data_IF_176858809899
#
_entry.id   IF_176858809899
#
_cell.length_a   1.000
_cell.length_b   1.000
_cell.length_c   1.000
_cell.angle_alpha   90.00
_cell.angle_beta   90.00
_cell.angle_gamma   90.00
#
_symmetry.space_group_name_H-M   'P 1'
#
loop_
_entity.id
_entity.type
_entity.pdbx_description
1 polymer ?
#
# COMPACT_ATOMS: atom_id res chain seq x y z
N UNK A 1 44.29 -1.31 15.51
CA UNK A 1 43.86 -0.24 14.70
C UNK A 1 44.49 0.51 13.89
N UNK A 2 44.41 1.06 12.77
CA UNK A 2 45.49 1.53 12.00
C UNK A 2 45.09 2.33 11.43
N UNK A 3 45.99 3.83 10.97
CA UNK A 3 45.51 5.14 10.30
C UNK A 3 44.72 5.06 9.24
N UNK A 4 43.79 5.66 9.56
CA UNK A 4 43.12 6.18 8.25
C UNK A 4 43.67 7.46 7.44
N UNK A 5 42.63 7.85 6.32
CA UNK A 5 42.79 9.25 6.07
C UNK A 5 42.59 10.12 6.94
N UNK A 6 43.12 11.04 7.12
CA UNK A 6 42.39 12.63 7.97
C UNK A 6 40.97 13.25 7.52
N UNK A 7 40.93 13.60 8.08
CA UNK A 7 39.30 14.78 7.91
C UNK A 7 40.34 15.63 7.04
N UNK A 8 39.34 16.57 6.14
CA UNK A 8 40.38 17.78 5.46
C UNK A 8 40.29 18.62 6.16
N UNK A 9 39.30 18.94 7.20
CA UNK A 9 39.30 19.91 8.58
C UNK A 9 38.65 19.38 9.48
N UNK A 10 39.73 20.02 10.99
CA UNK A 10 39.39 19.33 12.34
C UNK A 10 38.17 20.26 12.62
N UNK A 11 37.15 18.94 12.70
CA UNK A 11 35.63 19.38 13.60
C UNK A 11 35.22 18.59 14.74
N UNK A 12 34.38 19.35 15.33
CA UNK A 12 33.37 18.50 16.80
C UNK A 12 32.26 18.15 16.33
N UNK A 13 31.75 17.44 17.42
CA UNK A 13 30.05 17.22 16.97
C UNK A 13 29.74 17.00 16.23
N UNK A 14 30.30 16.42 15.25
CA UNK A 14 29.86 16.28 13.53
C UNK A 14 28.47 15.11 13.88
N UNK A 15 27.59 15.32 12.58
CA UNK A 15 26.90 14.08 12.23
C UNK A 15 28.01 13.38 11.35
N UNK A 16 27.39 12.03 11.42
CA UNK A 16 28.60 10.87 10.92
C UNK A 16 26.99 9.53 10.20
N UNK A 17 27.28 9.21 9.29
CA UNK A 17 26.54 7.99 8.65
C UNK A 17 27.37 7.07 8.19
N UNK A 18 27.22 5.48 7.62
CA UNK A 18 27.70 4.82 6.87
C UNK A 18 28.56 3.74 7.94
N UNK A 19 29.58 2.92 7.51
CA UNK A 19 30.53 2.21 7.67
C UNK A 19 32.04 2.54 7.83
N UNK A 20 32.83 1.37 8.32
CA UNK A 20 34.36 1.89 8.17
C UNK A 20 35.30 2.35 6.45
N UNK A 21 34.10 1.67 5.70
CA UNK A 21 35.28 1.99 4.11
C UNK A 21 34.00 2.63 3.37
N UNK A 22 32.89 3.10 4.03
CA UNK A 22 31.99 3.87 3.17
C UNK A 22 31.74 4.77 4.96
N UNK A 23 31.91 5.88 4.99
CA UNK A 23 31.73 6.74 6.13
C UNK A 23 30.99 8.29 5.24
N UNK A 24 29.74 9.04 6.04
CA UNK A 24 29.98 10.58 5.54
C UNK A 24 30.00 10.83 7.00
N UNK A 25 30.98 12.39 7.07
CA UNK A 25 31.02 13.48 8.25
C UNK A 25 30.04 14.44 7.76
N UNK A 26 29.51 15.42 8.75
CA UNK A 26 29.10 16.06 8.20
C UNK A 26 28.42 17.39 9.15
N UNK A 27 28.51 19.03 8.94
CA UNK A 27 28.41 19.76 9.72
C UNK A 27 29.42 19.63 10.84
N UNK A 28 28.71 19.77 12.62
CA UNK A 28 30.14 20.15 13.62
C UNK A 28 30.24 21.71 13.96
N UNK A 29 30.92 21.49 14.64
CA UNK A 29 31.88 23.22 15.20
C UNK A 29 33.42 23.42 14.91
N UNK A 30 33.88 24.07 14.31
CA UNK A 30 35.49 24.49 14.27
C UNK A 30 36.26 24.75 15.93
N UNK A 31 37.60 23.99 16.09
CA UNK A 31 37.73 24.73 17.55
C UNK A 31 38.61 25.97 17.68
N UNK A 32 37.88 27.14 19.02
CA UNK A 32 38.29 28.69 19.05
C UNK A 32 37.78 29.59 18.35
N UNK A 33 36.00 28.87 17.61
CA UNK A 33 35.26 29.78 17.45
C UNK A 33 34.08 29.50 18.70
N UNK A 34 32.82 30.85 18.07
CA UNK A 34 32.10 31.05 19.01
C UNK A 34 30.97 31.48 18.39
N UNK A 35 30.01 31.16 18.62
CA UNK A 35 28.78 31.56 17.79
C UNK A 35 28.36 30.89 16.79
N UNK A 36 27.34 31.65 15.22
CA UNK A 36 26.82 30.56 14.47
C UNK A 36 27.99 30.47 13.21
N UNK A 37 28.93 31.33 13.23
CA UNK A 37 29.72 31.38 11.92
C UNK A 37 30.95 30.15 12.83
N UNK A 38 30.73 29.68 13.56
CA UNK A 38 31.74 28.52 13.69
C UNK A 38 31.44 27.19 13.81
N UNK A 39 30.07 27.28 13.08
CA UNK A 39 29.77 25.81 12.86
C UNK A 39 29.55 25.54 10.74
N UNK A 40 30.16 24.54 11.22
CA UNK A 40 30.39 23.98 9.71
C UNK A 40 29.31 23.35 8.80
N UNK A 41 28.93 23.80 7.49
CA UNK A 41 28.38 22.96 6.44
C UNK A 41 28.59 22.13 5.96
N UNK A 42 29.95 21.85 5.81
CA UNK A 42 30.95 21.30 5.19
C UNK A 42 30.34 19.58 5.30
N UNK A 43 30.34 18.62 4.26
CA UNK A 43 30.21 17.16 4.32
C UNK A 43 30.99 16.63 3.54
N UNK A 44 31.95 15.30 4.12
CA UNK A 44 32.76 14.77 3.46
C UNK A 44 32.81 13.42 3.50
N UNK A 45 33.13 12.58 2.50
CA UNK A 45 32.63 11.06 2.00
C UNK A 45 33.77 10.43 2.31
N UNK A 46 34.29 9.11 3.27
CA UNK A 46 35.14 8.73 3.07
C UNK A 46 34.82 6.97 2.21
N UNK A 47 36.39 6.71 1.82
CA UNK A 47 36.32 5.76 1.02
C UNK A 47 36.92 4.41 1.36
N UNK A 48 37.18 4.37 2.80
CA UNK A 48 38.40 3.30 3.46
C UNK A 48 39.46 3.88 3.31
N UNK A 49 39.85 4.83 2.21
CA UNK A 49 41.36 5.34 2.90
C UNK A 49 41.82 6.59 2.31
N UNK A 50 40.65 7.69 1.83
CA UNK A 50 40.70 9.49 1.82
C UNK A 50 38.90 9.57 2.04
N UNK A 51 39.29 10.77 2.39
CA UNK A 51 38.24 12.02 2.54
C UNK A 51 37.81 12.76 1.18
N UNK A 52 36.73 12.72 0.37
CA UNK A 52 36.54 13.63 -0.45
C UNK A 52 34.98 14.48 -0.12
N UNK A 53 35.38 15.98 -0.29
CA UNK A 53 33.83 16.89 -0.16
C UNK A 53 33.06 16.55 -0.66
N UNK A 54 31.61 16.43 0.26
CA UNK A 54 30.33 16.53 -0.68
C UNK A 54 29.46 17.43 -0.60
N UNK A 55 28.47 17.73 -1.52
CA UNK A 55 27.69 18.67 -0.94
C UNK A 55 27.35 19.19 -0.25
N UNK A 56 27.29 20.68 0.29
CA UNK A 56 27.24 20.94 1.97
C UNK A 56 25.65 21.08 2.29
N UNK A 57 25.45 20.90 3.66
CA UNK A 57 24.37 21.39 4.04
C UNK A 57 23.91 22.78 4.17
N UNK A 58 22.32 22.76 4.05
CA UNK A 58 22.28 24.20 3.81
C UNK A 58 22.40 24.95 5.33
N UNK A 59 22.72 24.38 6.61
CA UNK A 59 22.57 25.40 7.11
C UNK A 59 23.78 24.86 8.18
N UNK A 60 25.07 25.15 8.94
CA UNK A 60 25.78 24.64 9.67
C UNK A 60 25.18 24.53 10.81
N UNK A 61 25.73 23.84 11.92
CA UNK A 61 25.23 23.19 13.06
C UNK A 61 25.74 22.15 13.51
N UNK A 62 25.88 22.28 14.69
CA UNK A 62 27.19 21.73 15.74
C UNK A 62 26.13 20.40 16.65
N UNK A 63 26.50 19.29 17.43
CA UNK A 63 25.94 18.68 17.82
C UNK A 63 23.95 17.95 17.62
N UNK A 64 23.90 17.80 16.55
CA UNK A 64 22.48 17.23 16.09
C UNK A 64 22.52 15.75 15.99
N UNK A 65 21.65 14.90 15.68
CA UNK A 65 21.52 13.59 16.10
C UNK A 65 21.20 13.31 14.01
N UNK A 66 21.99 12.25 14.26
CA UNK A 66 22.11 11.72 12.76
C UNK A 66 22.15 10.22 12.31
N UNK A 67 21.66 9.22 11.42
CA UNK A 67 21.75 7.76 10.64
C UNK A 67 21.65 7.76 9.46
N UNK A 68 21.67 6.53 8.79
CA UNK A 68 21.50 6.14 7.76
C UNK A 68 23.13 5.58 7.14
N UNK A 69 23.40 5.84 6.09
CA UNK A 69 24.29 5.49 5.27
C UNK A 69 25.41 6.36 4.60
N UNK A 70 26.59 5.78 3.92
CA UNK A 70 26.83 6.86 3.51
C UNK A 70 26.15 7.47 2.20
N UNK A 71 25.36 7.34 1.36
CA UNK A 71 24.54 7.83 0.06
C UNK A 71 23.27 7.72 0.73
N UNK A 72 23.10 7.88 1.80
CA UNK A 72 21.44 8.04 2.34
C UNK A 72 21.59 8.48 3.62
N UNK A 73 21.80 9.67 3.96
CA UNK A 73 21.87 10.14 5.35
C UNK A 73 21.03 11.01 6.00
N UNK A 74 20.66 11.16 7.13
CA UNK A 74 19.80 12.54 8.02
C UNK A 74 20.46 12.77 9.04
N UNK A 75 20.40 14.18 9.29
CA UNK A 75 20.82 15.18 9.88
C UNK A 75 19.41 15.71 10.79
N UNK A 76 19.44 15.73 11.77
CA UNK A 76 18.25 16.29 12.90
C UNK A 76 18.83 16.98 13.98
N UNK A 77 17.82 18.20 14.09
CA UNK A 77 18.08 18.85 15.21
C UNK A 77 19.42 19.47 15.71
N UNK A 78 20.31 19.99 16.58
CA UNK A 78 21.53 20.34 16.55
C UNK A 78 21.95 22.02 17.41
N UNK A 79 22.60 23.01 17.04
CA UNK A 79 22.84 24.14 17.46
C UNK A 79 23.57 25.07 16.75
N UNK A 80 22.81 25.79 16.38
CA UNK A 80 22.91 27.01 15.28
C UNK A 80 23.28 28.27 16.54
N UNK A 81 22.54 28.84 17.05
CA UNK A 81 22.54 29.52 18.54
C UNK A 81 22.06 29.09 19.65
N UNK A 82 20.87 28.39 19.22
CA UNK A 82 20.12 27.67 19.80
C UNK A 82 20.12 26.42 19.35
N UNK A 83 19.09 25.79 20.39
CA UNK A 83 18.91 24.46 19.84
C UNK A 83 17.69 24.68 18.57
N UNK A 84 17.59 23.89 17.47
CA UNK A 84 16.87 23.90 16.36
C UNK A 84 15.67 22.30 16.39
N UNK A 85 15.23 22.22 15.98
CA UNK A 85 14.24 20.95 15.20
C UNK A 85 15.14 20.87 13.54
N UNK A 86 15.11 21.50 13.00
CA UNK A 86 15.44 21.12 11.63
C UNK A 86 16.24 19.89 10.90
N UNK A 87 15.91 19.20 9.84
CA UNK A 87 15.90 17.88 9.59
C UNK A 87 16.80 18.42 8.30
N UNK A 88 17.49 17.93 7.42
CA UNK A 88 18.28 17.58 6.39
C UNK A 88 18.70 16.22 6.02
N UNK A 89 18.23 16.02 4.56
CA UNK A 89 17.76 14.35 4.13
C UNK A 89 19.62 14.33 3.26
N UNK A 90 20.06 13.83 2.88
CA UNK A 90 21.00 12.86 1.69
C UNK A 90 20.79 12.01 1.10
N UNK A 91 20.83 12.33 -0.08
CA UNK A 91 20.47 11.07 -1.28
C UNK A 91 21.70 10.81 -2.17
N UNK A 92 22.64 10.88 -1.15
CA UNK A 92 24.44 10.36 -2.18
C UNK A 92 24.58 11.61 -3.30
N UNK A 93 24.25 12.71 -3.38
CA UNK A 93 24.04 13.83 -4.31
C UNK A 93 23.76 15.08 -3.98
N UNK A 94 22.86 15.54 -2.76
CA UNK A 94 22.46 16.74 -1.96
C UNK A 94 21.97 16.59 -1.09
N UNK A 95 21.60 17.42 -0.60
CA UNK A 95 21.44 17.86 0.69
C UNK A 95 20.11 18.50 0.60
N UNK A 96 18.72 18.04 1.18
CA UNK A 96 17.30 18.91 0.79
C UNK A 96 17.11 18.55 2.12
N UNK A 97 15.91 19.75 2.80
CA UNK A 97 15.24 19.83 4.08
C UNK A 97 14.12 19.22 3.84
N UNK A 98 14.12 17.66 4.76
CA UNK A 98 13.07 17.05 5.92
C UNK A 98 12.25 17.57 6.28
N UNK A 99 11.25 16.93 7.32
CA UNK A 99 10.09 17.17 8.09
C UNK A 99 11.18 17.89 9.15
N UNK A 100 10.44 18.95 9.92
CA UNK A 100 11.06 18.62 11.60
C UNK A 100 10.77 18.28 12.05
N UNK A 101 11.72 18.30 13.65
CA UNK A 101 11.37 17.70 14.81
C UNK A 101 10.10 18.55 15.46
N UNK A 102 9.15 17.76 16.32
CA UNK A 102 8.51 18.39 17.32
C UNK A 102 9.12 19.19 18.12
N UNK A 103 10.38 18.78 18.60
CA UNK A 103 10.42 19.29 19.84
C UNK A 103 11.62 19.72 19.35
N UNK A 104 12.80 21.14 19.70
CA UNK A 104 13.89 21.21 19.29
C UNK A 104 14.77 20.81 19.96
N UNK A 105 16.25 20.05 19.67
CA UNK A 105 17.20 20.06 20.33
C UNK A 105 18.34 19.51 19.93
N UNK A 106 19.03 19.94 21.11
CA UNK A 106 20.72 19.64 20.64
C UNK A 106 21.48 18.73 21.58
N UNK A 107 22.57 18.48 21.14
CA UNK A 107 23.48 17.27 22.13
C UNK A 107 22.95 16.31 21.99
N UNK A 108 21.82 16.18 21.40
CA UNK A 108 21.52 15.22 20.38
C UNK A 108 22.09 13.78 20.57
N UNK A 109 21.26 12.47 21.12
CA UNK A 109 22.01 11.28 20.64
C UNK A 109 21.64 10.99 19.46
N UNK A 110 23.01 10.11 18.58
CA UNK A 110 22.50 9.81 17.01
C UNK A 110 21.32 8.94 17.40
N UNK A 111 20.75 9.36 16.14
CA UNK A 111 19.08 8.59 15.81
C UNK A 111 20.01 7.16 15.80
N UNK A 112 19.27 6.00 15.67
CA UNK A 112 18.98 4.57 15.22
C UNK A 112 18.28 4.47 14.38
N UNK A 113 18.59 3.75 13.71
CA UNK A 113 17.75 3.67 12.09
C UNK A 113 18.49 3.90 10.59
N UNK A 114 17.53 3.95 9.71
CA UNK A 114 17.59 4.68 7.86
C UNK A 114 16.94 6.12 7.92
N UNK A 115 17.27 6.47 6.67
CA UNK A 115 16.81 7.56 5.99
C UNK A 115 15.24 8.13 6.52
N UNK A 116 14.80 6.56 6.22
CA UNK A 116 13.15 6.57 6.17
C UNK A 116 12.92 5.77 7.08
N UNK A 117 13.85 5.77 8.44
CA UNK A 117 13.29 5.13 9.30
C UNK A 117 14.00 5.15 10.74
N UNK A 118 13.96 6.21 11.02
CA UNK A 118 14.67 6.57 12.46
C UNK A 118 14.31 7.07 13.85
N UNK A 119 14.70 6.53 14.72
CA UNK A 119 14.39 6.79 15.98
C UNK A 119 15.41 7.62 16.44
N UNK A 120 14.92 8.78 17.72
CA UNK A 120 16.07 9.47 18.62
C UNK A 120 15.43 9.49 20.13
N UNK A 121 16.03 9.53 21.13
CA UNK A 121 15.49 10.21 22.39
C UNK A 121 17.02 11.21 22.94
N UNK A 122 15.89 11.72 24.00
CA UNK A 122 16.82 13.01 24.89
C UNK A 122 17.42 14.17 23.95
N UNK A 123 18.57 13.90 24.53
CA UNK A 123 19.23 15.46 23.87
C UNK A 123 18.82 16.97 24.99
N UNK A 124 19.21 18.04 24.47
CA UNK A 124 18.83 18.91 25.24
C UNK A 124 18.21 20.26 25.02
N UNK A 125 16.98 20.91 25.04
CA UNK A 125 16.18 22.11 24.55
C UNK A 125 17.11 22.97 24.97
N UNK A 126 16.23 24.33 24.64
CA UNK A 126 16.84 25.57 25.31
C UNK A 126 16.19 26.00 26.04
N UNK A 127 16.58 26.41 27.29
CA UNK A 127 17.61 26.39 28.11
C UNK A 127 18.98 25.71 28.21
N UNK A 128 18.43 24.40 28.37
CA UNK A 128 19.46 23.29 28.63
C UNK A 128 18.98 22.46 29.33
N UNK A 129 17.64 22.09 29.38
CA UNK A 129 16.80 20.95 29.91
C UNK A 129 17.02 20.06 29.27
N UNK A 130 17.71 18.63 29.87
CA UNK A 130 17.45 17.34 29.23
C UNK A 130 15.97 16.64 28.77
N UNK A 131 16.04 16.14 27.58
CA UNK A 131 14.82 15.66 27.47
C UNK A 131 15.06 14.20 27.68
N UNK A 132 13.42 13.65 28.03
CA UNK A 132 12.86 12.47 28.06
C UNK A 132 12.32 11.74 26.82
N UNK A 133 11.78 12.58 26.04
CA UNK A 133 10.42 12.07 24.78
C UNK A 133 11.36 12.10 23.80
N UNK A 134 11.05 10.70 23.10
CA UNK A 134 11.47 9.72 21.84
C UNK A 134 10.60 10.93 20.38
N UNK A 135 11.08 10.64 19.45
CA UNK A 135 10.88 10.63 18.19
C UNK A 135 11.13 10.03 17.42
N UNK A 136 10.69 9.60 15.84
CA UNK A 136 10.34 8.87 14.86
C UNK A 136 10.09 9.44 13.79
N UNK A 137 11.21 9.39 12.88
CA UNK A 137 11.12 9.43 11.46
C UNK A 137 10.73 8.65 10.50
N UNK A 138 9.22 8.93 9.59
CA UNK A 138 9.41 8.08 8.44
C UNK A 138 9.55 8.44 7.21
N UNK A 139 10.94 8.84 6.90
CA UNK A 139 10.96 9.48 5.51
C UNK A 139 10.22 10.93 5.19
N UNK A 140 9.68 11.66 5.52
CA UNK A 140 9.24 12.66 5.64
C UNK A 140 8.15 13.75 6.68
N UNK A 141 8.31 12.89 7.92
CA UNK A 141 8.03 13.81 9.12
C UNK A 141 8.41 12.90 10.44
N UNK A 142 8.57 14.10 11.46
CA UNK A 142 8.95 13.50 13.06
C UNK A 142 7.33 13.04 13.46
N UNK A 143 7.26 11.52 14.46
CA UNK A 143 6.27 11.47 15.34
C UNK A 143 6.54 11.50 16.44
N UNK A 144 5.99 11.80 17.64
CA UNK A 144 6.50 12.19 18.98
C UNK A 144 6.13 10.47 19.72
N UNK A 145 6.77 9.97 20.01
CA UNK A 145 6.34 8.22 20.61
C UNK A 145 5.90 8.66 22.25
N UNK A 146 5.03 7.73 22.73
CA UNK A 146 4.86 7.66 23.76
C UNK A 146 5.82 7.12 24.85
N UNK A 147 6.37 6.77 24.67
CA UNK A 147 7.89 5.89 25.48
C UNK A 147 8.75 7.66 25.65
N UNK A 148 9.36 7.27 26.80
CA UNK A 148 10.34 8.21 27.43
C UNK A 148 11.32 7.78 27.98
N UNK A 149 12.63 7.96 27.89
CA UNK A 149 13.55 8.08 28.93
C UNK A 149 13.11 8.29 30.19
N UNK A 150 13.62 6.94 31.20
CA UNK A 150 13.28 6.93 32.42
C UNK A 150 14.22 8.25 32.96
N UNK A 151 14.95 8.93 32.46
CA UNK A 151 15.48 10.43 32.70
C UNK A 151 16.33 10.90 31.43
N UNK A 152 16.05 12.16 31.30
CA UNK A 152 16.22 12.94 30.75
C UNK A 152 17.78 12.84 30.42
N UNK A 153 18.65 12.59 29.50
CA UNK A 153 19.66 12.15 29.12
C UNK A 153 20.35 13.26 27.78
N UNK A 154 21.42 13.51 27.63
CA UNK A 154 22.12 14.03 26.64
C UNK A 154 23.51 13.87 26.35
N UNK A 155 23.94 13.76 25.01
CA UNK A 155 25.55 13.11 24.51
C UNK A 155 25.33 11.37 24.62
N UNK A 156 24.26 10.74 25.01
CA UNK A 156 24.44 9.46 24.98
C UNK A 156 25.10 8.82 23.86
N UNK A 157 25.13 7.57 23.84
CA UNK A 157 25.43 6.36 23.13
C UNK A 157 24.06 6.18 22.19
N UNK A 158 24.00 5.29 21.17
CA UNK A 158 23.02 4.68 20.62
C UNK A 158 23.68 3.12 19.70
N UNK A 159 22.28 2.26 19.74
CA UNK A 159 22.57 1.35 18.65
C UNK A 159 22.27 2.26 17.32
N UNK A 160 22.75 1.86 15.86
CA UNK A 160 22.59 2.33 14.74
C UNK A 160 21.93 1.09 13.38
N UNK A 161 20.86 0.32 14.51
CA UNK A 161 20.63 -0.78 13.74
C UNK A 161 18.86 -0.72 13.27
N UNK A 162 18.23 -0.42 13.58
CA UNK A 162 17.05 0.33 13.32
C UNK A 162 16.20 1.18 13.85
N UNK A 163 14.98 2.00 13.44
CA UNK A 163 14.31 2.86 13.70
C UNK A 163 13.20 2.02 14.62
N UNK A 164 13.02 0.82 14.70
CA UNK A 164 12.22 -0.65 15.54
C UNK A 164 12.65 -0.83 16.25
N UNK A 165 14.22 -1.00 17.22
CA UNK A 165 14.90 -1.23 17.94
C UNK A 165 16.08 -0.41 17.66
N UNK A 166 16.56 -0.47 19.24
CA UNK A 166 17.53 0.72 19.64
C UNK A 166 17.78 0.45 20.91
N UNK A 167 18.99 0.50 21.03
CA UNK A 167 19.75 0.41 22.65
C UNK A 167 20.34 2.44 23.01
N UNK A 168 19.65 2.43 23.94
CA UNK A 168 20.54 3.95 23.83
C UNK A 168 21.31 3.88 25.44
N UNK A 169 22.24 4.51 25.68
CA UNK A 169 23.33 4.18 26.72
C UNK A 169 24.21 5.37 27.54
N UNK A 170 24.49 4.95 28.61
CA UNK A 170 25.17 6.76 29.10
C UNK A 170 24.73 7.72 28.68
N UNK A 171 25.18 8.93 28.75
CA UNK A 171 25.34 10.29 28.69
C UNK A 171 24.99 11.05 30.40
N UNK A 172 24.59 12.40 30.07
CA UNK A 172 24.74 13.26 30.92
C UNK A 172 23.34 13.52 31.61
N UNK A 173 22.65 13.23 32.77
CA UNK A 173 21.51 13.71 33.37
C UNK A 173 21.72 15.20 34.18
N UNK A 174 20.66 15.88 34.55
CA UNK A 174 20.55 16.76 35.49
C UNK A 174 21.77 16.94 36.49
N UNK A 175 21.36 15.45 36.68
CA UNK A 175 22.48 14.56 38.05
C UNK A 175 23.53 14.45 37.62
N UNK A 176 24.64 14.95 36.65
CA UNK A 176 25.89 14.11 36.37
C UNK A 176 25.23 12.90 35.41
N UNK A 177 26.43 12.38 35.06
CA UNK A 177 26.94 11.14 34.22
C UNK A 177 26.35 9.85 34.53
N UNK A 178 25.26 9.14 33.51
CA UNK A 178 24.73 8.19 33.85
C UNK A 178 25.29 6.75 33.57
N UNK A 179 25.18 5.69 33.86
CA UNK A 179 25.72 4.16 33.38
C UNK A 179 24.19 3.80 32.56
N UNK A 180 23.04 4.34 32.87
CA UNK A 180 22.08 3.69 32.69
C UNK A 180 22.24 3.41 31.24
N UNK A 181 21.41 2.47 30.99
CA UNK A 181 21.16 1.40 29.23
C UNK A 181 19.73 1.17 29.74
N UNK A 182 19.04 1.78 28.55
CA UNK A 182 17.05 1.86 27.99
C UNK A 182 17.05 1.35 26.64
N UNK A 183 16.65 0.09 26.28
CA UNK A 183 16.26 -0.41 25.25
C UNK A 183 14.68 0.24 24.75
N UNK A 184 14.89 0.51 23.53
CA UNK A 184 13.60 0.67 22.85
C UNK A 184 13.16 -0.90 21.73
N UNK A 185 12.24 -0.99 21.67
CA UNK A 185 11.41 -2.23 20.82
C UNK A 185 9.90 -1.30 20.88
N UNK A 186 10.03 -1.21 19.31
CA UNK A 186 8.36 -0.77 18.45
C UNK A 186 8.00 -2.43 18.46
N UNK A 187 6.99 -2.59 19.42
CA UNK A 187 6.29 -3.59 19.34
C UNK A 187 5.15 -3.15 18.15
N UNK A 188 5.47 -4.41 17.55
CA UNK A 188 4.06 -4.77 16.42
C UNK A 188 2.83 -5.03 17.28
N UNK A 189 1.82 -4.54 17.75
CA UNK A 189 1.35 -4.71 18.88
C UNK A 189 -0.84 -4.70 17.99
N UNK A 190 -1.21 -5.40 18.32
CA UNK A 190 -2.53 -5.97 18.03
C UNK A 190 -3.03 -5.74 16.37
N UNK A 191 -2.64 -6.30 15.36
CA UNK A 191 -2.68 -5.81 14.10
C UNK A 191 -4.37 -5.39 14.47
N UNK A 192 -4.90 -4.36 13.75
CA UNK A 192 -6.25 -4.02 13.32
C UNK A 192 -7.00 -5.29 12.35
N UNK A 193 -7.50 -6.23 13.23
CA UNK A 193 -7.61 -7.17 12.27
C UNK A 193 -8.22 -6.82 11.04
N UNK A 194 -8.37 -7.11 9.94
CA UNK A 194 -8.87 -7.12 8.55
C UNK A 194 -10.74 -7.07 8.42
N UNK A 195 -11.08 -6.05 8.20
CA UNK A 195 -12.88 -6.05 8.24
C UNK A 195 -13.58 -5.64 7.21
N UNK A 196 -14.47 -6.26 7.03
CA UNK A 196 -15.48 -5.42 5.99
C UNK A 196 -16.31 -4.35 6.83
N UNK A 197 -16.44 -3.02 6.22
CA UNK A 197 -17.02 -2.25 6.64
C UNK A 197 -18.01 -1.76 5.85
N UNK A 198 -19.25 -1.15 6.36
CA UNK A 198 -20.43 -0.75 5.28
C UNK A 198 -19.72 0.52 4.97
N UNK A 199 -19.73 1.11 3.31
CA UNK A 199 -19.87 2.16 3.40
C UNK A 199 -21.06 3.26 2.58
N UNK A 200 -20.94 3.98 2.30
CA UNK A 200 -22.47 5.07 1.60
C UNK A 200 -22.64 3.77 0.41
N UNK A 201 -24.42 3.41 0.15
CA UNK A 201 -25.38 2.66 -0.60
C UNK A 201 -25.20 3.40 -1.70
N UNK A 202 -24.98 2.72 -3.08
CA UNK A 202 -25.83 3.15 -4.60
C UNK A 202 -27.33 3.41 -4.06
N UNK A 203 -27.01 4.78 -5.48
CA UNK A 203 -28.40 5.40 -5.31
C UNK A 203 -29.40 4.58 -5.91
N UNK A 204 -28.82 3.50 -7.04
CA UNK A 204 -29.90 2.92 -7.56
C UNK A 204 -29.23 1.07 -7.45
N UNK A 205 -30.35 0.65 -6.16
CA UNK A 205 -30.00 -0.79 -6.15
C UNK A 205 -29.97 -1.55 -8.05
N UNK A 206 -28.83 -2.83 -7.64
CA UNK A 206 -28.36 -3.06 -8.53
C UNK A 206 -28.01 -4.70 -8.57
N UNK A 207 -27.96 -5.44 -9.07
CA UNK A 207 -27.06 -6.80 -9.30
C UNK A 207 -27.18 -6.93 -11.02
N UNK A 208 -25.51 -7.80 -10.52
CA UNK A 208 -25.08 -8.13 -12.03
C UNK A 208 -24.50 -7.24 -12.70
N UNK A 209 -24.14 -6.20 -12.05
CA UNK A 209 -23.51 -4.81 -12.44
C UNK A 209 -21.75 -5.37 -12.71
N UNK A 210 -21.02 -4.50 -13.22
CA UNK A 210 -19.43 -4.72 -13.29
C UNK A 210 -19.12 -3.98 -12.06
N UNK A 211 -17.88 -3.70 -11.89
CA UNK A 211 -17.14 -2.77 -10.61
C UNK A 211 -15.96 -2.64 -11.23
N UNK A 212 -15.20 -1.58 -10.64
CA UNK A 212 -13.82 -1.17 -11.34
C UNK A 212 -13.56 -0.15 -9.90
N UNK A 213 -12.15 0.30 -10.29
CA UNK A 213 -11.45 1.26 -9.19
C UNK A 213 -11.27 0.04 -8.21
N UNK A 214 -11.21 1.24 -6.66
CA UNK A 214 -10.90 0.67 -5.16
C UNK A 214 -12.12 1.32 -4.52
N UNK A 215 -11.41 0.87 -3.07
CA UNK A 215 -12.60 1.10 -1.80
C UNK A 215 -12.89 2.64 -1.80
N UNK A 216 -11.43 3.56 -1.74
CA UNK A 216 -11.88 5.08 -1.91
C UNK A 216 -12.14 5.86 -3.25
N UNK A 217 -12.18 4.98 -4.75
CA UNK A 217 -12.82 5.25 -5.85
C UNK A 217 -12.76 4.37 -6.73
N UNK A 218 -14.59 3.72 -6.13
CA UNK A 218 -14.87 2.92 -7.12
C UNK A 218 -16.14 3.69 -7.90
N UNK A 219 -15.87 2.42 -9.57
CA UNK A 219 -16.83 2.39 -10.42
C UNK A 219 -17.67 1.38 -10.41
N UNK A 220 -19.06 1.41 -10.49
CA UNK A 220 -20.16 0.75 -10.86
C UNK A 220 -21.01 1.20 -12.06
N UNK A 221 -20.84 0.03 -13.02
CA UNK A 221 -21.59 0.35 -13.96
C UNK A 221 -22.51 -0.93 -14.99
N UNK A 222 -23.80 -0.45 -15.17
CA UNK A 222 -24.93 -1.32 -16.11
C UNK A 222 -25.65 -2.21 -14.65
N UNK A 223 -25.78 -3.23 -15.02
CA UNK A 223 -26.83 -4.30 -14.17
C UNK A 223 -28.06 -4.82 -14.21
N UNK A 224 -28.79 -5.21 -13.78
CA UNK A 224 -30.40 -5.06 -13.32
C UNK A 224 -30.60 -4.65 -12.65
N UNK A 225 -31.28 -3.73 -12.43
CA UNK A 225 -32.25 -2.66 -11.29
C UNK A 225 -33.44 -3.79 -11.48
N UNK A 226 -34.79 -2.84 -10.86
CA UNK A 226 -35.94 -3.75 -10.32
C UNK A 226 -36.42 -4.20 -11.36
N UNK A 227 -36.61 -3.66 -12.59
CA UNK A 227 -37.58 -3.87 -13.33
C UNK A 227 -36.54 -4.34 -14.88
N UNK A 228 -35.71 -3.70 -15.14
CA UNK A 228 -34.80 -3.76 -16.39
C UNK A 228 -33.19 -3.91 -16.43
N UNK A 229 -32.61 -4.22 -16.89
CA UNK A 229 -30.90 -4.12 -17.51
C UNK A 229 -31.02 -2.09 -16.97
N UNK A 230 -29.73 -1.92 -16.68
CA UNK A 230 -29.72 -0.72 -16.81
C UNK A 230 -28.17 -0.39 -17.58
N UNK A 231 -28.05 0.85 -18.12
CA UNK A 231 -26.70 1.79 -18.34
C UNK A 231 -26.65 2.03 -16.97
N UNK A 232 -26.80 2.90 -16.01
CA UNK A 232 -26.41 3.93 -15.26
C UNK A 232 -25.12 3.82 -14.66
N UNK A 233 -24.41 4.70 -14.33
CA UNK A 233 -22.98 4.83 -13.88
C UNK A 233 -22.81 5.11 -12.40
N UNK A 234 -21.79 4.63 -11.83
CA UNK A 234 -22.24 5.83 -10.15
C UNK A 234 -20.72 5.69 -9.73
N UNK A 235 -19.96 6.56 -9.37
CA UNK A 235 -18.86 6.85 -8.63
C UNK A 235 -18.52 7.11 -7.28
N UNK A 236 -17.95 6.24 -6.58
CA UNK A 236 -17.89 6.17 -4.89
C UNK A 236 -16.62 6.93 -5.02
N UNK A 237 -16.63 7.87 -3.97
CA UNK A 237 -15.57 8.65 -3.21
C UNK A 237 -14.76 8.60 -2.24
N UNK A 238 -15.29 7.03 -1.89
CA UNK A 238 -14.76 6.38 -0.02
C UNK A 238 -15.41 6.85 0.67
N UNK A 239 -16.71 7.55 0.62
CA UNK A 239 -17.94 8.11 1.21
C UNK A 239 -19.14 7.61 1.03
N UNK A 240 -19.17 7.95 -0.36
CA UNK A 240 -20.98 8.00 -0.95
C UNK A 240 -20.68 7.57 -2.67
N UNK A 241 -21.61 7.39 -2.94
CA UNK A 241 -21.89 7.66 -4.77
C UNK A 241 -22.44 8.61 -4.64
N UNK A 242 -22.32 8.91 -6.32
CA UNK A 242 -22.54 9.78 -7.08
C UNK A 242 -23.10 9.15 -8.81
N UNK A 243 -24.33 9.54 -8.98
CA UNK A 243 -24.45 9.25 -10.23
C UNK A 243 -23.63 10.07 -11.60
N UNK A 244 -22.85 9.25 -12.95
CA UNK A 244 -21.99 9.79 -13.88
C UNK A 244 -22.81 9.60 -15.12
N UNK A 245 -22.31 10.00 -16.34
CA UNK A 245 -22.94 9.62 -17.51
C UNK A 245 -23.26 8.37 -18.27
N UNK A 246 -24.08 7.70 -18.49
CA UNK A 246 -24.82 6.08 -18.46
C UNK A 246 -23.81 5.66 -19.71
N UNK A 247 -23.58 4.44 -20.05
CA UNK A 247 -22.74 3.62 -20.61
C UNK A 247 -24.06 3.76 -22.26
N UNK A 248 -23.26 3.45 -22.98
CA UNK A 248 -23.61 3.69 -24.71
C UNK A 248 -24.79 2.78 -24.71
N UNK A 249 -25.12 1.04 -24.08
CA UNK A 249 -25.81 0.27 -23.97
C UNK A 249 -25.97 -0.28 -22.56
N UNK A 250 -27.20 -0.50 -22.23
CA UNK A 250 -28.01 -0.95 -20.99
C UNK A 250 -27.60 -2.61 -21.50
N UNK A 251 -26.53 -3.10 -20.06
CA UNK A 251 -26.55 -4.74 -20.21
C UNK A 251 -26.25 -4.62 -18.42
N UNK A 252 -26.08 -6.03 -18.31
CA UNK A 252 -25.93 -7.17 -17.29
C UNK A 252 -24.71 -8.03 -17.46
N UNK A 253 -24.71 -8.80 -16.21
CA UNK A 253 -23.59 -9.77 -16.41
C UNK A 253 -22.09 -9.50 -17.30
N UNK A 254 -21.81 -7.82 -17.81
CA UNK A 254 -20.91 -7.16 -18.37
C UNK A 254 -19.54 -7.30 -17.59
N UNK A 255 -18.44 -7.57 -18.11
CA UNK A 255 -17.08 -7.35 -17.34
C UNK A 255 -16.67 -6.24 -17.51
N UNK A 256 -16.25 -5.58 -15.70
CA UNK A 256 -15.77 -3.92 -15.78
C UNK A 256 -14.67 -4.06 -14.95
N UNK A 257 -13.60 -3.51 -15.59
CA UNK A 257 -12.42 -3.66 -14.69
C UNK A 257 -11.52 -1.92 -15.23
N UNK A 258 -10.37 -1.44 -14.63
CA UNK A 258 -9.93 -0.49 -14.42
C UNK A 258 -9.52 0.44 -13.10
N UNK A 259 -9.52 1.67 -13.52
CA UNK A 259 -9.80 2.59 -12.23
C UNK A 259 -11.44 3.17 -12.45
N UNK A 260 -11.60 4.15 -11.25
CA UNK A 260 -12.47 4.90 -11.26
C UNK A 260 -12.68 6.35 -12.53
N UNK A 261 -11.62 6.60 -13.12
CA UNK A 261 -11.58 7.36 -14.21
C UNK A 261 -10.92 6.98 -15.49
N UNK A 262 -10.48 5.07 -15.40
CA UNK A 262 -10.32 4.60 -16.73
C UNK A 262 -10.75 3.20 -16.61
N UNK A 263 -11.80 3.38 -16.98
CA UNK A 263 -12.14 1.69 -16.78
C UNK A 263 -12.49 1.11 -18.01
N UNK A 264 -12.70 0.04 -18.39
CA UNK A 264 -13.11 -0.69 -19.81
C UNK A 264 -14.41 -1.87 -19.40
N UNK A 265 -15.46 -1.46 -19.90
CA UNK A 265 -16.74 -2.94 -19.71
C UNK A 265 -16.86 -3.67 -21.30
N UNK A 266 -17.01 -4.83 -21.04
CA UNK A 266 -17.20 -5.61 -21.90
C UNK A 266 -18.04 -7.06 -22.20
N UNK A 267 -18.44 -7.08 -22.90
CA UNK A 267 -19.46 -8.48 -22.92
C UNK A 267 -21.14 -7.90 -22.49
N UNK A 268 -21.45 -8.72 -21.91
CA UNK A 268 -22.73 -8.59 -21.26
C UNK A 268 -23.64 -9.36 -21.64
N UNK A 269 -25.20 -8.95 -21.06
CA UNK A 269 -26.43 -9.34 -22.19
C UNK A 269 -27.30 -8.59 -22.22
N UNK A 270 -27.90 -8.08 -23.63
CA UNK A 270 -28.23 -6.75 -24.09
C UNK A 270 -29.53 -7.70 -24.37
N UNK A 271 -30.49 -8.98 -24.39
CA UNK A 271 -31.92 -10.11 -25.04
C UNK A 271 -30.67 -11.06 -26.00
N UNK A 272 -29.43 -10.78 -25.42
CA UNK A 272 -28.32 -12.69 -26.27
C UNK A 272 -26.75 -11.61 -25.11
N UNK A 273 -25.75 -12.70 -25.47
CA UNK A 273 -24.58 -12.79 -25.29
C UNK A 273 -24.18 -11.05 -26.17
N UNK A 274 -23.54 -10.26 -25.81
CA UNK A 274 -22.90 -9.52 -26.66
C UNK A 274 -21.13 -9.14 -26.70
N UNK A 275 -20.53 -8.47 -27.82
CA UNK A 275 -19.03 -8.57 -27.82
C UNK A 275 -18.90 -6.65 -27.30
N UNK A 276 -19.99 -5.94 -26.90
CA UNK A 276 -19.66 -4.47 -27.05
C UNK A 276 -18.98 -3.99 -26.01
N UNK A 277 -17.84 -3.32 -26.36
CA UNK A 277 -16.86 -2.67 -25.54
C UNK A 277 -16.99 -1.22 -25.58
N UNK A 278 -16.98 -0.83 -24.10
CA UNK A 278 -17.19 0.79 -23.91
C UNK A 278 -15.61 1.38 -22.79
N UNK A 279 -15.27 2.12 -23.37
CA UNK A 279 -14.14 3.04 -22.29
C UNK A 279 -14.46 3.85 -21.33
N UNK A 280 -14.45 3.91 -19.96
CA UNK A 280 -15.01 4.73 -19.46
C UNK A 280 -13.52 6.31 -18.81
N UNK A 281 -14.03 7.34 -19.29
CA UNK A 281 -12.27 7.99 -19.12
C UNK A 281 -12.41 9.11 -17.96
N UNK A 282 -13.38 9.29 -17.16
CA UNK A 282 -13.73 9.70 -15.63
C UNK A 282 -14.56 10.48 -15.90
N UNK A 283 -15.42 10.73 -17.38
CA UNK A 283 -16.61 11.70 -17.48
C UNK A 283 -17.42 10.68 -18.05
N UNK A 284 -17.11 10.26 -19.26
CA UNK A 284 -18.17 9.98 -20.17
C UNK A 284 -17.40 8.27 -20.73
N UNK A 285 -18.47 7.75 -21.57
CA UNK A 285 -18.36 6.23 -22.48
C UNK A 285 -18.36 6.54 -23.76
N UNK A 286 -17.21 5.78 -24.10
CA UNK A 286 -16.99 5.77 -25.56
C UNK A 286 -16.87 4.54 -26.22
N UNK A 287 -17.29 4.07 -27.60
CA UNK A 287 -17.53 2.53 -27.66
C UNK A 287 -15.82 2.72 -28.62
N UNK A 288 -15.42 1.20 -28.46
CA UNK A 288 -14.31 0.57 -28.65
C UNK A 288 -14.67 -0.42 -29.34
N UNK A 289 -13.52 -0.95 -30.23
CA UNK A 289 -13.93 -2.50 -30.49
C UNK A 289 -14.07 -3.59 -29.89
N UNK A 290 -14.99 -4.44 -30.55
CA UNK A 290 -15.55 -5.52 -29.60
C UNK A 290 -15.13 -6.72 -29.29
N UNK A 291 -15.21 -7.15 -28.52
CA UNK A 291 -14.83 -8.76 -28.23
C UNK A 291 -14.99 -9.41 -29.98
N UNK A 292 -14.14 -10.48 -30.60
CA UNK A 292 -14.14 -11.59 -31.22
C UNK A 292 -15.59 -12.03 -31.04
N UNK A 293 -15.51 -12.82 -29.75
CA UNK A 293 -17.21 -13.83 -29.50
C UNK A 293 -17.74 -13.09 -28.52
N UNK A 294 -19.15 -12.55 -28.70
CA UNK A 294 -20.08 -11.91 -27.98
C UNK A 294 -20.40 -12.86 -26.78
N UNK A 295 -20.75 -12.53 -25.52
CA UNK A 295 -20.69 -13.34 -23.96
C UNK A 295 -20.86 -12.89 -23.08
N UNK A 296 -21.51 -13.12 -22.22
CA UNK A 296 -21.95 -12.75 -20.91
C UNK A 296 -21.03 -13.58 -19.67
N UNK A 297 -21.25 -13.31 -18.61
CA UNK A 297 -20.78 -14.31 -17.17
C UNK A 297 -19.38 -14.18 -16.90
N UNK A 298 -18.57 -13.51 -18.09
CA UNK A 298 -17.10 -13.59 -18.38
C UNK A 298 -16.70 -13.36 -17.08
N UNK A 299 -15.50 -13.40 -16.55
CA UNK A 299 -14.54 -12.82 -15.91
C UNK A 299 -13.33 -12.03 -16.69
N UNK A 300 -12.56 -11.42 -16.07
CA UNK A 300 -11.47 -10.03 -16.29
C UNK A 300 -10.48 -9.61 -15.60
N UNK A 301 -9.53 -9.21 -15.78
CA UNK A 301 -7.98 -9.40 -15.31
C UNK A 301 -7.16 -8.35 -16.16
N UNK A 302 -6.89 -7.06 -15.37
CA UNK A 302 -6.25 -6.01 -16.19
C UNK A 302 -6.72 -4.79 -16.10
N UNK A 303 -6.16 -4.07 -17.06
CA UNK A 303 -6.28 -2.43 -17.10
C UNK A 303 -7.23 -1.69 -18.60
N UNK A 304 -7.45 -0.54 -18.51
CA UNK A 304 -8.48 -0.02 -19.82
C UNK A 304 -7.79 -0.38 -20.64
N UNK A 305 -6.34 -0.24 -20.89
CA UNK A 305 -5.50 -0.37 -21.95
C UNK A 305 -4.76 -1.89 -21.95
N UNK A 306 -4.53 -2.29 -21.38
CA UNK A 306 -4.50 -4.31 -20.95
C UNK A 306 -5.49 -4.85 -20.79
N UNK A 307 -6.51 -5.38 -21.12
CA UNK A 307 -7.43 -6.58 -20.86
C UNK A 307 -7.69 -7.99 -20.71
N UNK A 308 -7.30 -8.66 -20.20
CA UNK A 308 -7.52 -10.13 -20.40
C UNK A 308 -9.26 -10.82 -19.92
N UNK A 309 -9.93 -11.01 -21.07
CA UNK A 309 -11.15 -11.26 -20.69
C UNK A 309 -10.91 -13.15 -21.10
N UNK A 310 -12.03 -13.90 -20.11
CA UNK A 310 -11.93 -15.22 -19.90
C UNK A 310 -13.30 -15.81 -19.51
N UNK A 311 -13.60 -17.00 -20.17
CA UNK A 311 -14.83 -17.76 -19.66
C UNK A 311 -15.64 -17.43 -20.14
N UNK A 312 -17.65 -17.47 -19.86
CA UNK A 312 -18.44 -16.81 -20.08
C UNK A 312 -19.08 -17.64 -20.74
N UNK A 313 -20.78 -17.53 -20.90
CA UNK A 313 -21.72 -18.22 -21.57
C UNK A 313 -22.02 -17.31 -22.89
N UNK A 314 -22.32 -18.09 -24.05
CA UNK A 314 -23.42 -18.98 -24.08
C UNK A 314 -22.73 -20.40 -23.88
N UNK A 315 -24.02 -21.44 -23.38
CA UNK A 315 -24.03 -23.14 -22.85
C UNK A 315 -23.25 -23.58 -24.29
N UNK A 316 -22.61 -24.55 -24.39
CA UNK A 316 -21.52 -25.11 -23.11
C UNK A 316 -20.71 -23.64 -22.85
N UNK A 317 -20.63 -23.75 -21.43
CA UNK A 317 -19.68 -22.56 -21.06
C UNK A 317 -18.43 -22.84 -21.68
N UNK A 318 -17.93 -20.98 -22.04
CA UNK A 318 -16.75 -21.35 -22.67
C UNK A 318 -15.17 -20.69 -22.01
N UNK A 319 -13.98 -21.62 -22.58
CA UNK A 319 -13.11 -21.41 -21.87
C UNK A 319 -12.48 -20.07 -22.56
N UNK A 320 -12.97 -19.32 -23.75
CA UNK A 320 -12.06 -18.45 -24.80
C UNK A 320 -11.45 -17.63 -23.33
N UNK A 321 -10.26 -17.32 -24.04
CA UNK A 321 -9.77 -16.12 -23.48
C UNK A 321 -9.40 -14.95 -24.68
N UNK A 322 -9.15 -13.66 -24.48
CA UNK A 322 -8.57 -12.88 -24.99
C UNK A 322 -8.67 -11.47 -24.80
N UNK A 323 -7.37 -11.05 -24.95
CA UNK A 323 -6.53 -9.92 -24.83
C UNK A 323 -6.90 -8.60 -25.68
N UNK A 324 -6.89 -7.67 -24.59
CA UNK A 324 -7.18 -6.23 -25.51
C UNK A 324 -5.65 -5.30 -25.36
N UNK A 325 -5.39 -4.80 -26.36
CA UNK A 325 -4.56 -3.94 -26.74
C UNK A 325 -4.23 -2.22 -26.01
N UNK A 326 -5.42 -2.51 -26.07
CA UNK A 326 -5.71 -0.88 -25.90
C UNK A 326 -6.39 -0.48 -27.04
N UNK A 327 -6.88 -1.14 -28.32
CA UNK A 327 -7.23 -0.80 -29.23
C UNK A 327 -8.42 -1.91 -30.01
N UNK A 328 -7.63 -3.56 -29.71
CA UNK A 328 -8.33 -4.16 -30.16
C UNK A 328 -8.60 -5.39 -29.25
N UNK A 329 -9.43 -6.64 -29.92
CA UNK A 329 -9.30 -8.20 -28.87
C UNK A 329 -8.83 -8.66 -29.61
N UNK A 330 -7.72 -9.55 -29.39
CA UNK A 330 -6.62 -10.91 -30.02
C UNK A 330 -7.58 -11.95 -29.65
N UNK A 331 -7.50 -13.63 -29.77
CA UNK A 331 -7.91 -14.76 -29.06
C UNK A 331 -6.22 -14.96 -28.28
N UNK A 332 -6.52 -15.85 -27.59
CA UNK A 332 -5.41 -16.67 -26.57
C UNK A 332 -5.64 -17.78 -26.49
N UNK A 333 -4.79 -18.58 -25.59
CA UNK A 333 -4.43 -19.85 -25.45
C UNK A 333 -5.57 -19.98 -24.04
N UNK A 334 -6.53 -20.08 -23.65
CA UNK A 334 -7.73 -20.99 -23.46
C UNK A 334 -7.64 -21.17 -22.12
N UNK A 335 -8.73 -20.86 -20.94
CA UNK A 335 -8.90 -21.72 -20.00
C UNK A 335 -9.00 -23.49 -20.19
N UNK A 336 -8.06 -23.94 -19.36
CA UNK A 336 -8.55 -25.44 -19.22
C UNK A 336 -9.42 -25.89 -19.03
N UNK A 337 -10.80 -25.50 -18.72
CA UNK A 337 -11.87 -25.75 -18.20
C UNK A 337 -12.89 -24.36 -18.65
N UNK A 338 -14.08 -24.60 -19.51
CA UNK A 338 -14.60 -23.75 -19.62
C UNK A 338 -15.88 -23.30 -18.72
N UNK A 339 -15.97 -21.90 -18.50
CA UNK A 339 -16.73 -21.88 -16.77
C UNK A 339 -17.35 -20.64 -17.17
N UNK A 340 -18.44 -20.47 -16.37
CA UNK A 340 -19.07 -19.07 -15.94
C UNK A 340 -19.41 -18.52 -14.72
N UNK A 341 -19.89 -17.33 -14.24
CA UNK A 341 -19.87 -16.27 -13.02
C UNK A 341 -18.64 -17.21 -12.37
N UNK A 342 -17.79 -17.23 -13.01
CA UNK A 342 -16.28 -17.24 -12.05
C UNK A 342 -15.55 -15.88 -11.39
N UNK A 343 -14.43 -16.10 -10.57
CA UNK A 343 -14.52 -14.60 -10.41
C UNK A 343 -13.06 -14.43 -11.12
N UNK A 344 -12.43 -13.46 -11.43
CA UNK A 344 -11.27 -12.75 -12.62
C UNK A 344 -10.79 -11.64 -11.49
N UNK A 345 -9.51 -11.93 -11.32
CA UNK A 345 -8.41 -10.63 -11.07
C UNK A 345 -7.36 -10.71 -11.27
N UNK A 346 -6.18 -10.03 -10.84
CA UNK A 346 -4.68 -9.57 -11.61
C UNK A 346 -4.64 -8.61 -12.85
N UNK A 347 -3.05 -9.25 -13.22
CA UNK A 347 -3.17 -7.69 -14.81
C UNK A 347 -3.21 -8.76 -15.55
N UNK A 348 -3.25 -7.96 -17.23
CA UNK A 348 -3.58 -8.58 -18.55
C UNK A 348 -2.30 -10.07 -18.28
N UNK A 349 -0.90 -10.52 -17.73
CA UNK A 349 -0.04 -11.05 -18.17
C UNK A 349 0.16 -12.03 -16.94
N UNK A 350 -0.79 -12.05 -15.68
CA UNK A 350 -0.77 -12.24 -14.78
C UNK A 350 -2.09 -12.27 -13.67
N UNK A 351 -2.95 -13.25 -13.66
CA UNK A 351 -4.48 -13.10 -13.76
C UNK A 351 -4.92 -14.73 -12.98
N UNK A 352 -5.74 -14.87 -12.40
CA UNK A 352 -6.52 -15.42 -11.33
C UNK A 352 -7.87 -15.65 -12.23
N UNK A 353 -8.26 -17.29 -12.41
CA UNK A 353 -9.86 -17.61 -13.01
C UNK A 353 -10.08 -18.49 -11.91
N UNK A 354 -10.97 -17.64 -10.43
CA UNK A 354 -11.10 -18.84 -9.48
C UNK A 354 -12.98 -18.97 -9.46
N UNK A 355 -13.54 -19.75 -9.28
CA UNK A 355 -14.50 -20.58 -9.07
C UNK A 355 -15.36 -20.76 -10.47
N UNK A 356 -16.50 -20.52 -9.80
CA UNK A 356 -17.83 -20.72 -11.09
C UNK A 356 -18.22 -21.19 -11.36
N UNK A 357 -18.57 -22.41 -12.64
CA UNK A 357 -18.95 -23.53 -12.80
C UNK A 357 -19.83 -23.60 -13.97
N UNK A 358 -20.09 -24.89 -14.56
CA UNK A 358 -20.86 -25.44 -15.49
C UNK A 358 -20.63 -26.92 -15.77
N UNK A 359 -21.71 -27.57 -15.89
CA UNK A 359 -22.91 -27.43 -15.53
C UNK A 359 -23.49 -26.77 -13.84
N UNK A 360 -22.24 -27.20 -12.89
CA UNK A 360 -22.57 -27.11 -11.65
C UNK A 360 -21.16 -26.23 -11.23
N UNK A 361 -21.07 -25.55 -9.93
CA UNK A 361 -20.28 -24.89 -9.54
C UNK A 361 -19.06 -25.72 -8.41
N UNK A 362 -17.77 -25.13 -9.41
CA UNK A 362 -16.57 -25.62 -9.21
C UNK A 362 -15.61 -24.69 -7.83
N UNK A 363 -14.89 -25.30 -7.49
CA UNK A 363 -13.54 -24.80 -6.91
C UNK A 363 -12.16 -24.46 -7.51
N UNK A 364 -12.27 -24.74 -8.61
CA UNK A 364 -11.23 -24.84 -9.67
C UNK A 364 -10.18 -23.33 -9.21
N UNK A 365 -9.24 -23.59 -9.47
CA UNK A 365 -8.47 -21.83 -9.63
C UNK A 365 -7.23 -22.51 -10.60
N UNK A 366 -7.27 -21.41 -12.18
CA UNK A 366 -6.40 -21.59 -12.79
C UNK A 366 -5.55 -20.24 -13.05
N UNK A 367 -4.56 -19.81 -13.23
CA UNK A 367 -3.78 -18.99 -13.20
C UNK A 367 -2.79 -18.42 -14.65
N UNK A 368 -2.84 -17.62 -15.27
CA UNK A 368 -2.64 -17.08 -15.90
C UNK A 368 -1.02 -16.77 -16.07
N UNK A 369 0.12 -16.68 -17.01
CA UNK A 369 1.18 -16.09 -17.28
C UNK A 369 2.05 -15.32 -17.94
N UNK A 370 0.69 -14.75 -18.93
CA UNK A 370 0.63 -13.94 -19.79
C UNK A 370 0.41 -15.16 -21.60
N UNK A 371 0.60 -16.27 -20.98
CA UNK A 371 0.26 -16.86 -22.97
C UNK A 371 -0.70 -18.15 -22.21
N UNK A 372 -0.30 -18.89 -21.48
CA UNK A 372 -1.14 -20.32 -21.03
C UNK A 372 -1.63 -20.49 -19.55
N UNK A 373 -3.04 -20.87 -19.15
CA UNK A 373 -3.62 -20.81 -18.13
C UNK A 373 -3.06 -22.56 -17.69
N UNK A 374 -2.92 -22.72 -16.47
CA UNK A 374 -2.37 -23.58 -15.87
C UNK A 374 -2.99 -23.74 -14.19
N UNK A 375 -3.53 -24.61 -13.67
CA UNK A 375 -4.03 -25.11 -12.95
C UNK A 375 -3.41 -24.93 -11.44
N UNK A 376 -3.97 -24.60 -10.14
CA UNK A 376 -3.32 -24.11 -9.10
C UNK A 376 -4.11 -24.80 -7.84
N UNK A 377 -3.74 -24.14 -6.42
CA UNK A 377 -4.80 -24.58 -5.17
C UNK A 377 -6.06 -24.34 -5.74
N UNK A 378 -7.37 -25.36 -5.45
CA UNK A 378 -8.64 -24.88 -5.52
C UNK A 378 -8.95 -24.15 -4.36
N UNK A 379 -10.23 -23.12 -4.87
CA UNK A 379 -10.67 -22.81 -3.97
C UNK A 379 -11.43 -23.66 -2.58
N UNK A 380 -11.27 -23.48 -1.16
CA UNK A 380 -11.79 -24.40 -0.39
C UNK A 380 -12.83 -24.82 -0.05
N UNK A 381 -13.64 -24.02 -0.80
CA UNK A 381 -15.13 -24.60 -0.94
C UNK A 381 -15.59 -23.91 -2.74
N UNK A 382 -16.51 -24.93 -3.05
CA UNK A 382 -17.05 -24.66 -4.60
C UNK A 382 -17.68 -23.23 -4.54
N UNK A 383 -17.67 -22.58 -5.32
CA UNK A 383 -18.83 -21.07 -5.94
C UNK A 383 -18.87 -20.82 -6.56
N UNK A 384 -20.03 -19.99 -7.04
CA UNK A 384 -20.31 -19.34 -8.25
C UNK A 384 -20.56 -17.98 -8.10
N UNK A 385 -20.90 -16.80 -9.16
CA UNK A 385 -21.24 -15.78 -8.92
C UNK A 385 -20.96 -14.70 -7.47
N UNK A 386 -19.87 -14.89 -7.05
CA UNK A 386 -18.78 -14.59 -5.84
C UNK A 386 -18.30 -13.19 -7.18
N UNK A 387 -17.79 -12.23 -6.17
CA UNK A 387 -16.77 -11.24 -6.22
C UNK A 387 -15.58 -11.44 -6.05
N UNK A 388 -14.32 -10.96 -7.02
CA UNK A 388 -13.00 -11.20 -6.45
C UNK A 388 -12.46 -9.90 -6.93
N UNK A 389 -11.17 -9.42 -6.26
CA UNK A 389 -9.96 -8.07 -6.64
C UNK A 389 -8.87 -8.78 -6.64
N UNK A 390 -7.85 -7.90 -6.61
CA UNK A 390 -6.44 -7.71 -5.88
C UNK A 390 -5.68 -8.65 -7.40
N UNK A 391 -4.30 -9.11 -7.23
CA UNK A 391 -3.32 -9.20 -7.70
C UNK A 391 -3.43 -10.23 -7.60
N UNK A 392 -2.19 -11.22 -8.66
CA UNK A 392 -2.01 -12.84 -8.61
C UNK A 392 -1.37 -12.94 -7.32
N UNK A 393 -1.01 -12.74 -6.23
CA UNK A 393 0.14 -13.02 -5.61
C UNK A 393 -0.55 -12.50 -4.00
N UNK A 394 -1.35 -11.96 -3.96
CA UNK A 394 -2.40 -10.77 -3.03
C UNK A 394 -4.13 -10.53 -3.32
N UNK A 395 -4.72 -11.31 -3.67
CA UNK A 395 -5.97 -11.70 -4.14
C UNK A 395 -7.09 -12.13 -3.35
N UNK A 396 -8.75 -12.14 -3.50
CA UNK A 396 -9.34 -12.48 -2.67
C UNK A 396 -10.83 -12.75 -3.48
N UNK A 397 -11.74 -13.40 -3.16
CA UNK A 397 -12.86 -14.04 -3.33
C UNK A 397 -14.29 -13.85 -2.09
N UNK A 398 -14.75 -13.36 -2.34
CA UNK A 398 -15.73 -13.48 -1.49
C UNK A 398 -17.16 -13.23 -1.64
N UNK A 399 -18.50 -13.97 -1.26
CA UNK A 399 -19.48 -14.00 -1.46
C UNK A 399 -19.99 -15.00 -2.38
N UNK A 400 -20.81 -14.54 -3.00
CA UNK A 400 -21.55 -16.10 -4.01
C UNK A 400 -22.31 -16.77 -3.62
N UNK A 401 -22.26 -17.92 -4.33
CA UNK A 401 -23.58 -18.79 -4.55
C UNK A 401 -23.14 -20.10 -3.87
N UNK A 402 -23.55 -21.05 -3.06
CA UNK A 402 -23.25 -22.65 -2.57
C UNK A 402 -23.90 -23.35 -3.89
N UNK A 403 -23.55 -24.49 -3.68
CA UNK A 403 -24.32 -25.41 -5.09
C UNK A 403 -25.32 -26.11 -4.80
N UNK A 404 -25.28 -26.02 -3.01
CA UNK A 404 -26.43 -26.94 -2.11
C UNK A 404 -28.03 -26.41 -2.22
N UNK A 405 -28.41 -27.77 -2.30
CA UNK A 405 -29.81 -27.35 -3.30
C UNK A 405 -30.71 -26.11 -2.30
N UNK A 406 -30.97 -25.08 -3.45
CA UNK A 406 -31.81 -24.23 -2.99
C UNK A 406 -30.83 -22.74 -3.40
N UNK A 407 -29.55 -22.95 -3.44
CA UNK A 407 -28.53 -22.00 -3.66
C UNK A 407 -28.18 -21.20 -2.74
N UNK A 408 -27.91 -21.53 -1.27
CA UNK A 408 -27.21 -20.10 -0.17
C UNK A 408 -26.70 -18.99 -0.32
N UNK A 409 -26.67 -17.81 -0.44
CA UNK A 409 -25.80 -17.00 -0.41
C UNK A 409 -24.66 -17.09 0.41
N UNK A 410 -23.57 -16.73 0.18
CA UNK A 410 -22.20 -16.88 1.04
C UNK A 410 -21.65 -15.58 1.70
N UNK A 411 -21.67 -15.21 2.84
CA UNK A 411 -21.04 -14.34 3.16
C UNK A 411 -19.18 -14.71 3.32
N UNK A 412 -18.85 -15.37 3.37
CA UNK A 412 -17.84 -16.20 3.38
C UNK A 412 -16.52 -15.33 2.15
N UNK A 413 -15.36 -15.02 2.98
CA UNK A 413 -14.50 -14.25 1.97
C UNK A 413 -12.93 -15.33 2.24
N UNK A 414 -12.15 -15.29 1.39
CA UNK A 414 -10.93 -16.52 1.56
C UNK A 414 -10.15 -14.77 0.60
N UNK A 415 -8.77 -15.11 0.82
CA UNK A 415 -7.58 -14.78 0.64
C UNK A 415 -6.45 -15.67 0.03
N UNK A 416 -5.78 -14.92 -1.29
CA UNK A 416 -4.85 -15.57 -2.13
C UNK A 416 -3.72 -15.17 -2.09
N UNK A 417 -2.75 -15.51 -1.61
CA UNK A 417 -1.04 -15.21 -1.17
C UNK A 417 -0.18 -15.64 -2.20
N UNK A 418 -0.71 -16.40 -3.80
CA UNK A 418 -0.24 -16.41 -4.91
C UNK A 418 0.48 -18.28 -5.12
N UNK A 419 -0.31 -19.08 -3.61
CA UNK A 419 0.33 -20.32 -3.63
C UNK A 419 -1.06 -21.42 -2.74
N UNK A 420 -1.52 -20.71 -1.88
CA UNK A 420 -2.51 -20.85 -1.13
C UNK A 420 -3.79 -20.18 -0.61
N UNK A 421 -4.80 -20.33 -0.30
CA UNK A 421 -6.04 -19.82 0.22
C UNK A 421 -6.72 -19.92 1.58
N UNK A 422 -6.31 -18.52 2.47
CA UNK A 422 -6.67 -18.90 3.86
C UNK A 422 -7.96 -17.77 4.10
N UNK A 423 -8.95 -18.42 5.32
CA UNK A 423 -10.03 -17.61 5.32
C UNK A 423 -9.41 -15.92 5.83
N UNK A 424 -10.46 -15.34 5.51
CA UNK A 424 -10.62 -13.67 6.31
C UNK A 424 -11.76 -13.60 6.77
N UNK A 425 -11.88 -12.30 7.11
CA UNK A 425 -13.15 -11.87 7.25
C UNK A 425 -14.26 -11.90 6.40
N UNK A 426 -15.84 -12.29 6.97
CA UNK A 426 -16.56 -11.97 5.69
C UNK A 426 -17.61 -10.69 5.82
N UNK A 427 -17.80 -11.04 4.54
CA UNK A 427 -18.68 -9.63 4.82
C UNK A 427 -19.91 -10.16 5.60
N UNK A 428 -20.41 -8.88 5.77
CA UNK A 428 -21.53 -8.56 6.94
C UNK A 428 -22.98 -8.74 6.51
N UNK A 429 -22.98 -9.25 4.91
CA UNK A 429 -24.36 -9.71 4.87
C UNK A 429 -24.09 -10.35 3.63
N UNK A 430 -24.64 -11.95 3.76
CA UNK A 430 -24.02 -12.54 2.40
C UNK A 430 -24.97 -12.38 0.99
N UNK A 431 -24.03 -12.11 0.44
CA UNK A 431 -24.79 -11.88 -0.98
C UNK A 431 -24.10 -12.31 -2.64
N UNK A 432 -24.30 -12.25 -3.66
CA UNK A 432 -24.03 -12.76 -4.73
C UNK A 432 -23.97 -11.99 -5.70
N UNK A 433 -23.55 -12.01 -7.32
CA UNK A 433 -23.85 -10.91 -8.43
C UNK A 433 -23.60 -9.65 -7.92
N UNK A 434 -22.14 -9.54 -7.46
CA UNK A 434 -21.81 -8.53 -6.88
C UNK A 434 -21.06 -7.59 -7.97
N UNK A 435 -21.10 -5.95 -7.62
CA UNK A 435 -20.62 -5.50 -8.69
C UNK A 435 -19.40 -5.10 -7.47
N UNK A 436 -17.59 -5.35 -7.42
CA UNK A 436 -16.82 -4.73 -7.07
C UNK A 436 -15.36 -5.49 -7.12
N UNK A 437 -14.43 -4.70 -7.26
CA UNK A 437 -12.54 -5.22 -7.39
C UNK A 437 -12.01 -4.37 -6.84
N UNK A 438 -11.00 -4.32 -6.86
CA UNK A 438 -9.43 -4.12 -6.99
C UNK A 438 -8.42 -4.30 -7.51
N UNK A 439 -7.57 -3.91 -8.32
CA UNK A 439 -6.80 -3.94 -9.06
C UNK A 439 -5.17 -4.00 -8.27
N UNK A 440 -4.85 -3.60 -7.42
CA UNK A 440 -4.28 -3.25 -6.67
C UNK A 440 -3.49 -4.12 -5.20
N UNK A 441 -4.85 -5.12 -4.73
CA UNK A 441 -4.23 -5.89 -3.78
C UNK A 441 -5.36 -6.31 -3.09
N UNK A 442 -5.67 -7.37 -2.37
CA UNK A 442 -6.76 -7.52 -1.46
C UNK A 442 -7.45 -6.27 -0.62
N UNK A 443 -6.62 -5.47 0.11
CA UNK A 443 -6.98 -4.58 1.07
C UNK A 443 -7.18 -3.19 0.25
N UNK A 444 -7.86 -3.32 -0.60
CA UNK A 444 -8.66 -1.92 -1.38
C UNK A 444 -9.74 -2.59 -1.78
N UNK A 445 -10.55 -3.48 -2.05
CA UNK A 445 -11.44 -4.46 -2.12
C UNK A 445 -12.69 -3.47 -1.58
N UNK A 446 -13.94 -3.67 -2.81
CA UNK A 446 -15.09 -2.91 -2.03
C UNK A 446 -16.57 -4.18 -2.75
N UNK A 447 -17.24 -4.29 -2.10
CA UNK A 447 -18.12 -4.94 -2.98
C UNK A 447 -19.82 -4.34 -2.74
N UNK A 448 -20.53 -4.18 -3.80
CA UNK A 448 -21.45 -2.88 -3.94
C UNK A 448 -22.76 -3.94 -4.86
N UNK A 449 -23.92 -3.38 -4.11
CA UNK A 449 -24.93 -3.83 -4.88
C UNK A 449 -25.54 -5.69 -4.64
N UNK A 450 -26.16 -6.04 -5.45
CA UNK A 450 -25.87 -7.32 -5.41
C UNK A 450 -27.31 -8.20 -4.95
N UNK A 451 -27.49 -9.31 -4.85
CA UNK A 451 -28.89 -10.40 -4.06
C UNK A 451 -28.60 -11.05 -2.75
N UNK A 452 -29.06 -11.11 -1.89
CA UNK A 452 -30.96 -11.19 -2.55
C UNK A 452 -31.39 -9.83 -2.20
N UNK A 453 -32.60 -9.66 -3.54
CA UNK A 453 -33.03 -8.36 -3.80
C UNK A 453 -31.99 -7.57 -5.05
N UNK A 454 -32.36 -5.88 -5.19
CA UNK A 454 -31.82 -5.40 -5.58
C UNK A 454 -30.91 -4.50 -4.91
N UNK A 455 -30.03 -4.98 -3.83
CA UNK A 455 -29.52 -4.03 -3.13
C UNK A 455 -28.40 -3.26 -3.39
N UNK A 456 -28.58 -1.98 -2.73
CA UNK A 456 -27.55 -0.53 -2.70
C UNK A 456 -26.54 -0.56 -1.82
N UNK A 457 -26.66 -1.64 -0.85
CA UNK A 457 -25.57 -1.43 0.19
C UNK A 457 -24.06 -1.99 -0.68
N UNK A 458 -23.03 -0.74 0.34
CA UNK A 458 -21.92 -1.38 0.02
C UNK A 458 -21.04 -1.57 1.05
N UNK A 459 -19.97 -2.50 1.18
CA UNK A 459 -18.75 -2.96 1.82
C UNK A 459 -17.35 -2.44 1.21
N UNK A 460 -17.00 -2.03 1.71
CA UNK A 460 -15.40 -2.27 2.02
C UNK A 460 -14.19 -2.61 2.56
N UNK A 461 -14.01 -3.33 1.55
CA UNK A 461 -12.68 -4.03 2.99
C UNK A 461 -11.23 -3.29 2.87
N UNK A 462 -11.02 -3.96 4.16
CA UNK A 462 -9.72 -2.91 4.69
C UNK A 462 -8.72 -4.03 5.51
N UNK A 463 -7.67 -4.58 4.77
CA UNK A 463 -6.96 -5.51 4.93
C UNK A 463 -6.28 -5.16 6.25
N UNK A 464 -5.66 -6.41 7.41
CA UNK A 464 -5.02 -6.16 8.32
C UNK A 464 -4.04 -5.12 8.63
N UNK A 465 -4.31 -4.17 9.47
CA UNK A 465 -2.90 -3.11 9.49
C UNK A 465 -2.14 -3.27 10.93
N UNK A 466 -0.83 -3.50 10.63
CA UNK A 466 -0.10 -3.97 11.39
C UNK A 466 0.52 -2.40 12.08
N UNK A 467 -0.92 -1.67 12.97
CA UNK A 467 -0.20 -0.36 13.90
C UNK A 467 0.79 -0.91 14.73
N UNK A 468 1.88 0.26 14.45
CA UNK A 468 2.83 0.34 14.99
C UNK A 468 2.49 0.74 16.44
N UNK A 469 2.61 0.32 17.68
CA UNK A 469 2.26 0.49 18.86
C UNK A 469 3.74 0.94 19.21
N UNK A 470 4.15 1.41 20.88
CA UNK A 470 5.07 2.34 21.66
C UNK A 470 5.02 1.21 22.69
N UNK A 471 5.97 -0.15 22.95
CA UNK A 471 6.30 -0.67 24.48
C UNK A 471 7.35 0.34 25.22
N UNK A 472 6.87 0.36 26.35
CA UNK A 472 7.93 0.70 27.65
C UNK A 472 9.61 1.07 27.58
N UNK A 473 10.00 1.60 27.46
CA UNK A 473 11.31 1.70 27.65
C UNK A 473 12.06 0.37 29.10
N UNK A 474 12.74 -0.64 29.16
CA UNK A 474 13.15 -1.26 29.63
C UNK A 474 14.44 -0.66 30.51
N UNK A 475 14.68 -0.12 31.49
CA UNK A 475 16.00 -0.19 32.11
C UNK A 475 16.36 -1.37 32.68
N UNK A 476 17.67 -2.20 32.49
CA UNK A 476 18.15 -2.82 32.92
C UNK A 476 19.01 -2.54 34.11
#
# INVERSE_FOLDING_TARGET
>A
WTSGGALPVAKYQMGRAGSQTAALGFGGGFAGGGGAASRSTTSDAYNGSSWTGTPALSTGREGGGSSGIQTAALLFGGNITTAVANTEEFDGSSWTNGGNLNTTRRKVTNGSGTLIDTITFGGESSPGASITAGENYNGTSWTTVSATLAAGTNQSGSSLSSGSSAVFFGGNTPGGKTTATEEFSLSIFSPIAATWASGGNLNTGRTLGGGAGDKNSGLVAGGYATTAKTAATEEYNGTSWSEQNDMGTARYEAALRGTQTAALSFGGYSGGGIGNTELYNGTSWSEQNDLNTGRNTLAAAGTSTAMLAFGGNPAPALAFTEEYNGTSWSEQNDLNTGRRYLAGFGTQTAAVAAGGGYPSAVANVEEYNGTSWTAVTALPAVRQRHGGGGVQTSGMVFGGISPNPGGSYLATAVGYDGTSWAAIPSLATAKSNIGGNSQTSQGTVFAAGGRPGYVTTTQVFTDEVVQLGYKTLTSS
#
